data_IF_338068574534
#
_entry.id   IF_338068574534
#
_cell.length_a   1.000
_cell.length_b   1.000
_cell.length_c   1.000
_cell.angle_alpha   90.00
_cell.angle_beta   90.00
_cell.angle_gamma   90.00
#
_symmetry.space_group_name_H-M   'P 1'
#
loop_
_entity.id
_entity.type
_entity.pdbx_description
1 polymer ?
#
# COMPACT_ATOMS: atom_id res chain seq x y z
N UNK A 1 0.31 28.60 -7.21
CA UNK A 1 1.26 27.82 -7.44
C UNK A 1 1.16 26.78 -5.63
N UNK A 2 1.19 27.29 -4.79
CA UNK A 2 1.26 26.68 -3.60
C UNK A 2 -0.27 26.23 -3.10
N UNK A 3 -0.38 26.56 -3.64
CA UNK A 3 -2.28 25.72 -3.12
C UNK A 3 -2.57 23.91 -4.41
N UNK A 4 -1.81 23.86 -5.42
CA UNK A 4 -1.71 23.10 -5.78
C UNK A 4 -1.18 22.32 -5.56
N UNK A 5 0.19 23.03 -5.01
CA UNK A 5 1.26 21.36 -4.35
C UNK A 5 0.47 20.96 -2.81
N UNK A 6 -0.04 21.95 -2.38
CA UNK A 6 -0.91 21.43 -1.22
C UNK A 6 -1.60 20.63 -1.49
N UNK A 7 -2.70 20.54 -2.38
CA UNK A 7 -3.62 19.73 -3.06
C UNK A 7 -2.74 18.33 -3.41
N UNK A 8 -1.43 18.06 -4.19
CA UNK A 8 -1.29 17.19 -4.85
C UNK A 8 -0.46 16.52 -3.83
N UNK A 9 -0.05 16.88 -2.61
CA UNK A 9 0.35 16.23 -1.54
C UNK A 9 -0.11 16.07 -0.39
N UNK A 10 -1.23 16.67 -0.43
CA UNK A 10 -2.77 15.77 -0.07
C UNK A 10 -3.56 14.75 -0.74
N UNK A 11 -3.17 14.68 -2.05
CA UNK A 11 -3.77 13.62 -2.97
C UNK A 11 -2.70 12.04 -2.58
N UNK A 12 -1.22 12.63 -2.71
CA UNK A 12 -0.42 12.07 -2.38
C UNK A 12 -0.08 10.98 -1.05
N UNK A 13 -0.68 11.84 -0.52
CA UNK A 13 -1.00 11.71 1.46
C UNK A 13 -2.04 10.68 1.67
N UNK A 14 -3.20 10.79 1.02
CA UNK A 14 -4.37 10.15 0.88
C UNK A 14 -4.61 9.23 -0.07
N UNK A 15 -3.51 9.05 -0.79
CA UNK A 15 -3.51 7.83 -1.88
C UNK A 15 -2.79 6.50 -1.26
N UNK A 16 -2.23 6.31 -0.12
CA UNK A 16 -1.40 4.91 -0.23
C UNK A 16 -2.07 3.56 0.75
N UNK A 17 -3.09 3.63 0.64
CA UNK A 17 -4.44 3.42 1.82
C UNK A 17 -4.31 2.21 2.46
N UNK A 18 -3.81 0.86 1.24
CA UNK A 18 -3.63 -0.04 1.64
C UNK A 18 -2.85 -0.07 2.51
N UNK A 19 -1.12 0.22 1.77
CA UNK A 19 -0.20 0.09 2.67
C UNK A 19 0.03 0.92 4.50
N UNK A 20 -0.80 2.15 4.18
CA UNK A 20 -0.91 2.71 5.59
C UNK A 20 -1.88 1.96 6.56
N UNK A 21 -3.17 1.40 6.14
CA UNK A 21 -3.80 0.16 6.85
C UNK A 21 -3.26 -0.88 7.23
N UNK A 22 -2.43 -1.41 6.28
CA UNK A 22 -1.46 -2.96 7.08
C UNK A 22 -0.51 -2.44 8.00
N UNK A 23 0.04 -1.26 8.04
CA UNK A 23 1.12 -0.83 8.97
C UNK A 23 0.45 -0.03 10.58
N UNK A 24 -0.56 -0.25 10.07
CA UNK A 24 -1.28 0.20 11.73
C UNK A 24 -1.82 -1.29 12.19
N UNK A 25 -2.16 -2.02 11.28
CA UNK A 25 -2.12 -3.49 11.76
C UNK A 25 -0.83 -3.90 12.63
N UNK A 26 -0.60 -3.82 14.34
CA UNK A 26 0.97 -3.78 14.22
C UNK A 26 0.93 -5.57 14.50
N UNK A 27 0.23 -6.44 14.15
CA UNK A 27 0.41 -8.17 14.58
C UNK A 27 1.10 -8.93 13.80
N UNK A 28 1.33 -8.79 12.61
CA UNK A 28 1.62 -9.16 11.26
C UNK A 28 3.18 -9.17 10.65
N UNK A 29 3.93 -9.93 10.51
CA UNK A 29 5.12 -10.02 9.43
C UNK A 29 5.75 -9.11 8.76
N UNK A 30 6.65 -8.43 8.29
CA UNK A 30 7.07 -6.98 7.73
C UNK A 30 7.42 -7.88 6.64
N UNK A 31 7.27 -8.26 6.01
CA UNK A 31 7.65 -8.96 4.11
C UNK A 31 7.69 -7.20 3.45
N UNK A 32 8.70 -7.46 2.61
CA UNK A 32 8.61 -6.34 1.53
C UNK A 32 7.53 -6.45 1.01
N UNK A 33 7.08 -5.04 0.15
CA UNK A 33 5.89 -4.90 -0.49
C UNK A 33 4.41 -5.64 -0.13
N UNK A 34 3.88 -5.04 1.60
CA UNK A 34 3.14 -5.42 2.21
C UNK A 34 1.86 -5.00 1.34
N UNK A 35 1.76 -3.75 1.16
CA UNK A 35 0.29 -3.10 0.58
C UNK A 35 0.20 -3.35 -0.37
N UNK A 36 1.07 -3.94 -1.30
CA UNK A 36 0.55 -4.26 -3.02
C UNK A 36 0.51 -5.93 -2.92
N UNK A 37 0.96 -6.69 -1.86
CA UNK A 37 0.66 -7.97 -1.75
C UNK A 37 -1.11 -7.99 -1.11
N UNK A 38 -1.42 -6.95 -0.04
CA UNK A 38 -2.87 -6.81 0.37
C UNK A 38 -3.78 -7.14 -0.94
N UNK A 39 -3.16 -5.51 -1.68
CA UNK A 39 -4.24 -5.10 -3.40
C UNK A 39 -4.62 -6.48 -3.82
N UNK A 40 -3.36 -7.55 -4.18
CA UNK A 40 -3.62 -8.53 -4.61
C UNK A 40 -4.73 -10.13 -3.64
N UNK A 41 -4.26 -9.85 -2.35
CA UNK A 41 -5.13 -10.61 -1.75
C UNK A 41 -6.58 -10.16 -1.74
N UNK A 42 -6.90 -8.59 -2.01
CA UNK A 42 -8.12 -8.53 -1.74
C UNK A 42 -8.63 -8.15 -2.95
N UNK A 43 -7.82 -8.29 -4.15
CA UNK A 43 -8.67 -8.61 -5.20
C UNK A 43 -9.18 -10.37 -5.18
N UNK A 44 -8.95 -10.95 -4.81
CA UNK A 44 -8.94 -12.70 -4.92
C UNK A 44 -10.26 -12.96 -3.72
N UNK A 45 -10.26 -12.44 -2.68
CA UNK A 45 -11.34 -11.99 -2.12
C UNK A 45 -12.37 -11.71 -2.64
N UNK A 46 -12.49 -10.43 -3.16
CA UNK A 46 -13.61 -9.65 -3.72
C UNK A 46 -13.63 -10.46 -5.17
N UNK A 47 -13.78 -11.91 -5.33
CA UNK A 47 -13.57 -11.86 -6.75
C UNK A 47 -13.53 -10.68 -8.30
N UNK A 48 -12.64 -10.23 -7.93
CA UNK A 48 -12.46 -9.22 -8.59
C UNK A 48 -13.83 -7.71 -8.49
N UNK A 49 -14.25 -7.81 -7.71
CA UNK A 49 -15.22 -6.61 -7.59
C UNK A 49 -14.09 -5.38 -7.51
N UNK A 50 -13.48 -5.31 -6.43
CA UNK A 50 -12.66 -4.32 -6.40
C UNK A 50 -11.11 -3.82 -6.99
N UNK A 51 -11.15 -4.54 -8.32
CA UNK A 51 -10.34 -4.28 -9.29
C UNK A 51 -10.13 -3.24 -9.99
N UNK A 52 -11.00 -2.51 -9.86
CA UNK A 52 -11.26 -0.86 -10.62
C UNK A 52 -10.35 0.13 -9.41
N UNK A 53 -10.49 -0.07 -7.73
CA UNK A 53 -9.91 0.39 -6.75
C UNK A 53 -9.02 0.26 -6.92
N UNK A 54 -8.65 -1.04 -6.69
CA UNK A 54 -7.05 -1.51 -6.26
C UNK A 54 -5.92 -1.44 -7.03
N UNK A 55 -6.73 -1.14 -8.80
CA UNK A 55 -5.80 -0.93 -9.41
C UNK A 55 -4.79 1.09 -9.23
N UNK A 56 -6.29 1.84 -9.06
CA UNK A 56 -6.13 3.23 -8.45
C UNK A 56 -5.10 3.26 -7.12
N UNK A 57 -5.45 2.26 -6.59
CA UNK A 57 -4.27 2.23 -4.42
C UNK A 57 -3.03 1.34 -4.73
N UNK A 58 -2.54 0.32 -6.04
CA UNK A 58 -1.84 -0.44 -6.48
C UNK A 58 -0.24 0.65 -6.63
N UNK A 59 -0.23 1.39 -7.42
CA UNK A 59 0.61 2.03 -7.92
C UNK A 59 1.52 2.91 -5.93
N UNK A 60 0.65 3.47 -5.62
CA UNK A 60 0.39 4.03 -4.17
C UNK A 60 1.18 3.35 -3.44
N UNK A 61 0.57 1.99 -3.08
CA UNK A 61 0.76 0.53 -2.40
C UNK A 61 2.32 0.49 -2.76
N UNK A 62 2.69 0.37 -3.80
CA UNK A 62 4.35 0.37 -3.95
C UNK A 62 4.89 1.53 -3.67
N UNK A 63 4.42 2.93 -3.75
CA UNK A 63 5.24 4.12 -3.79
C UNK A 63 5.35 3.95 -1.89
N UNK A 64 4.63 3.29 -1.17
CA UNK A 64 4.70 3.52 -0.05
C UNK A 64 5.73 2.46 0.47
N UNK A 65 5.68 1.12 0.26
CA UNK A 65 6.05 -0.16 0.26
C UNK A 65 7.61 0.16 -0.01
N UNK A 66 8.26 1.20 -1.21
CA UNK A 66 9.20 1.53 -1.75
C UNK A 66 10.08 2.41 -0.56
N UNK A 67 9.12 3.01 0.48
CA UNK A 67 10.09 4.31 1.34
C UNK A 67 10.42 3.43 2.42
N UNK A 68 9.30 3.05 2.38
CA UNK A 68 9.36 1.84 3.84
C UNK A 68 10.13 0.83 3.94
N UNK A 69 10.55 0.48 2.52
CA UNK A 69 11.45 -0.99 2.64
C UNK A 69 12.69 -1.22 3.22
N UNK A 70 13.20 -0.12 4.05
CA UNK A 70 14.23 -0.04 4.39
C UNK A 70 13.90 -0.86 6.51
N UNK A 71 12.96 -0.43 6.28
CA UNK A 71 12.32 -1.51 7.90
C UNK A 71 11.64 -2.76 7.60
N UNK A 72 11.11 -2.76 6.43
CA UNK A 72 10.29 -4.03 5.79
C UNK A 72 11.01 -4.80 5.21
N UNK A 73 12.45 -4.73 5.18
CA UNK A 73 13.13 -5.28 4.63
C UNK A 73 13.67 -6.91 5.49
N UNK A 74 13.01 -7.88 4.77
CA UNK A 74 12.97 -9.44 5.98
C UNK A 74 13.47 -10.33 4.27
N UNK A 75 14.25 -10.89 4.88
CA UNK A 75 14.47 -11.96 3.59
C UNK A 75 13.83 -13.24 3.33
N UNK A 76 12.55 -13.66 4.03
CA UNK A 76 11.61 -14.55 3.87
C UNK A 76 10.22 -14.19 4.33
N UNK A 77 9.22 -14.18 3.46
CA UNK A 77 7.80 -14.28 3.89
C UNK A 77 7.02 -15.65 4.22
N UNK A 78 8.02 -16.27 4.81
CA UNK A 78 7.26 -17.72 4.85
C UNK A 78 6.40 -17.85 6.03
N UNK A 79 6.02 -18.31 5.97
CA UNK A 79 4.29 -18.81 6.89
C UNK A 79 5.18 -19.56 7.93
#
# INVERSE_FOLDING_TARGET
>A
MFRKMILLVLIASLSGCAATAMRMDYDKHRCPYIGVRFDWWLVGQSHGKLIPFLLIDAPFSLVVDTVFFPFEYQYSCNL
#
